data_IF_669993243541
#
_entry.id   IF_669993243541
#
_cell.length_a   1.000
_cell.length_b   1.000
_cell.length_c   1.000
_cell.angle_alpha   90.00
_cell.angle_beta   90.00
_cell.angle_gamma   90.00
#
_symmetry.space_group_name_H-M   'P 1'
#
loop_
_entity.id
_entity.type
_entity.pdbx_description
1 polymer ?
#
# COMPACT_ATOMS: atom_id res chain seq x y z
N UNK A 1 8.96 19.77 4.87
CA UNK A 1 9.94 18.63 4.14
C UNK A 1 10.29 17.74 4.89
N UNK A 2 9.72 16.04 5.13
CA UNK A 2 10.39 14.92 5.61
C UNK A 2 11.70 14.41 5.10
N UNK A 3 12.74 15.47 5.11
CA UNK A 3 14.10 15.12 4.74
C UNK A 3 14.28 14.00 6.25
N UNK A 4 14.98 12.83 5.62
CA UNK A 4 15.97 11.94 7.08
C UNK A 4 16.86 12.90 7.38
N UNK A 5 17.27 14.09 6.90
CA UNK A 5 18.42 14.84 7.24
C UNK A 5 17.65 15.63 8.76
N UNK A 6 16.27 15.85 8.56
CA UNK A 6 15.84 16.53 9.79
C UNK A 6 15.59 15.47 10.99
N UNK A 7 15.81 14.28 10.70
CA UNK A 7 15.02 13.64 11.94
C UNK A 7 16.53 13.48 13.14
N UNK A 8 17.43 13.45 12.64
CA UNK A 8 18.89 13.58 12.59
C UNK A 8 19.18 14.19 13.48
N UNK A 9 18.82 15.53 13.38
CA UNK A 9 19.20 17.10 14.05
C UNK A 9 18.69 17.51 14.78
N UNK A 10 17.09 17.40 14.37
CA UNK A 10 16.39 18.68 15.55
C UNK A 10 15.30 18.04 15.58
N UNK A 11 15.12 16.51 16.42
CA UNK A 11 13.50 16.46 16.81
C UNK A 11 13.01 17.57 18.07
N UNK A 12 13.50 18.44 18.07
CA UNK A 12 12.97 19.71 19.52
C UNK A 12 12.24 20.13 18.37
N UNK A 13 12.43 20.68 17.27
CA UNK A 13 11.67 21.64 16.19
C UNK A 13 10.41 20.74 15.39
N UNK A 14 10.62 19.70 15.37
CA UNK A 14 9.66 18.59 14.84
C UNK A 14 8.53 18.53 15.66
N UNK A 15 9.05 18.53 17.48
CA UNK A 15 8.09 18.06 18.30
C UNK A 15 6.87 19.15 18.78
N UNK A 16 7.45 20.47 18.28
CA UNK A 16 6.59 21.86 18.49
C UNK A 16 5.53 21.69 17.52
N UNK A 17 5.53 20.75 16.48
CA UNK A 17 4.26 21.03 15.41
C UNK A 17 3.56 20.13 15.80
N UNK A 18 3.82 19.15 16.25
CA UNK A 18 2.83 17.62 16.41
C UNK A 18 1.64 18.01 17.59
N UNK A 19 2.15 18.74 18.50
CA UNK A 19 1.35 18.69 19.86
C UNK A 19 1.07 20.17 20.26
N UNK A 20 -0.23 20.41 19.76
CA UNK A 20 -1.02 21.58 20.63
C UNK A 20 -0.45 21.88 21.71
N UNK A 21 -0.40 22.86 22.10
CA UNK A 21 -0.22 23.53 23.67
C UNK A 21 -1.00 22.85 24.74
N UNK A 22 -0.67 22.25 25.03
CA UNK A 22 -1.26 21.86 26.67
C UNK A 22 -1.37 20.20 26.76
N UNK A 23 -0.57 19.32 26.22
CA UNK A 23 -0.38 18.05 26.59
C UNK A 23 0.38 17.85 27.22
N UNK A 24 0.35 16.94 28.83
CA UNK A 24 1.58 16.19 29.87
C UNK A 24 3.04 16.13 29.27
N UNK A 25 3.86 16.53 29.58
CA UNK A 25 5.15 16.63 28.60
C UNK A 25 5.51 14.78 28.49
N UNK A 26 4.84 13.79 29.77
CA UNK A 26 5.20 12.35 29.28
C UNK A 26 4.07 11.46 28.42
N UNK A 27 2.95 12.20 28.12
CA UNK A 27 1.94 11.87 26.86
C UNK A 27 2.73 12.10 25.72
N UNK A 28 3.71 13.22 25.32
CA UNK A 28 3.77 13.55 24.63
C UNK A 28 4.55 12.33 23.56
N UNK A 29 5.86 11.95 23.93
CA UNK A 29 6.58 10.66 23.44
C UNK A 29 5.65 9.53 23.14
N UNK A 30 4.85 9.30 23.79
CA UNK A 30 3.93 7.88 23.59
C UNK A 30 2.91 8.35 22.11
N UNK A 31 2.53 9.02 22.08
CA UNK A 31 1.65 9.73 21.04
C UNK A 31 2.35 9.99 19.68
N UNK A 32 3.74 10.53 20.04
CA UNK A 32 4.41 10.43 18.64
C UNK A 32 5.19 9.44 18.35
N UNK A 33 5.64 7.93 19.08
CA UNK A 33 5.58 6.43 18.91
C UNK A 33 4.21 5.52 18.14
N UNK A 34 3.19 6.55 18.20
CA UNK A 34 2.08 5.68 17.92
C UNK A 34 1.59 6.31 16.47
N UNK A 35 1.96 7.40 16.30
CA UNK A 35 1.76 8.35 15.28
C UNK A 35 2.86 8.06 14.14
N UNK A 36 3.58 7.80 15.02
CA UNK A 36 5.18 7.11 13.97
C UNK A 36 4.89 5.37 13.35
N UNK A 37 4.27 5.09 13.81
CA UNK A 37 4.32 3.80 13.65
C UNK A 37 3.11 3.78 12.95
N UNK A 38 2.24 4.20 12.84
CA UNK A 38 0.81 4.87 11.48
C UNK A 38 1.01 5.21 10.72
N UNK A 39 1.93 5.63 10.22
CA UNK A 39 2.74 6.81 9.56
C UNK A 39 3.57 5.57 8.40
N UNK A 40 4.34 4.22 9.12
CA UNK A 40 5.07 3.15 8.24
C UNK A 40 3.76 1.86 8.30
N UNK A 41 2.58 1.95 8.66
CA UNK A 41 1.56 0.94 8.90
C UNK A 41 1.20 1.48 7.30
N UNK A 42 0.95 2.45 6.83
CA UNK A 42 -0.39 2.71 5.79
C UNK A 42 0.49 2.58 4.17
N UNK A 43 1.57 2.77 4.36
CA UNK A 43 2.32 2.26 3.05
C UNK A 43 2.51 0.37 3.04
N UNK A 44 3.09 0.25 4.02
CA UNK A 44 3.45 -1.44 4.80
C UNK A 44 1.87 -2.00 4.02
N UNK A 45 0.73 -1.67 4.65
CA UNK A 45 -0.50 -2.28 4.59
C UNK A 45 -1.10 -2.06 3.07
N UNK A 46 -0.64 -1.05 2.42
CA UNK A 46 -1.30 -1.16 0.74
C UNK A 46 -0.11 -2.02 -0.05
N UNK A 47 1.10 -1.69 0.63
CA UNK A 47 2.25 -2.94 -0.38
C UNK A 47 1.95 -4.05 0.10
N UNK A 48 1.48 -4.38 0.86
CA UNK A 48 0.77 -5.88 1.24
C UNK A 48 -0.06 -6.56 0.34
N UNK A 49 -1.11 -5.93 0.42
CA UNK A 49 -2.34 -5.69 -0.50
C UNK A 49 -2.25 -6.05 -2.17
N UNK A 50 -0.90 -5.25 -2.36
CA UNK A 50 -1.19 -5.41 -3.78
C UNK A 50 -0.22 -6.43 -3.93
N UNK A 51 0.87 -6.73 -3.21
CA UNK A 51 1.48 -8.24 -3.47
C UNK A 51 0.70 -9.40 -3.43
N UNK A 52 -0.48 -9.33 -2.36
CA UNK A 52 -1.20 -10.55 -2.50
C UNK A 52 -2.19 -10.93 -3.14
N UNK A 53 -2.99 -9.67 -3.58
CA UNK A 53 -3.52 -9.38 -4.96
C UNK A 53 -3.02 -10.59 -6.04
N UNK A 54 -1.91 -9.50 -7.00
CA UNK A 54 -1.06 -10.42 -7.78
C UNK A 54 -0.50 -11.69 -7.36
N UNK A 55 -0.28 -11.75 -6.34
CA UNK A 55 -0.08 -13.25 -6.38
C UNK A 55 -1.15 -14.63 -6.06
N UNK A 56 -2.18 -14.28 -5.74
CA UNK A 56 -3.53 -14.74 -5.66
C UNK A 56 -4.33 -14.73 -7.05
N UNK A 57 -4.09 -13.69 -7.73
CA UNK A 57 -3.98 -13.71 -9.55
C UNK A 57 -3.45 -14.59 -10.41
N UNK A 58 -1.88 -14.57 -9.74
CA UNK A 58 -0.82 -15.49 -10.56
C UNK A 58 -1.35 -16.79 -9.82
N UNK A 59 -1.88 -17.15 -8.74
CA UNK A 59 -1.75 -18.36 -8.23
C UNK A 59 -3.27 -19.07 -9.74
N UNK A 60 -4.48 -18.13 -9.34
CA UNK A 60 -5.59 -18.64 -9.77
C UNK A 60 -5.46 -18.75 -11.24
N UNK A 61 -4.64 -18.43 -12.11
CA UNK A 61 -3.74 -18.55 -13.42
C UNK A 61 -3.05 -19.65 -14.02
N UNK A 62 -2.70 -20.08 -12.71
CA UNK A 62 -1.49 -21.25 -12.46
C UNK A 62 -2.10 -22.32 -12.54
N UNK A 63 -3.52 -22.40 -11.63
CA UNK A 63 -4.48 -23.51 -11.09
C UNK A 63 -5.32 -23.48 -12.82
N UNK A 64 -6.05 -22.63 -13.18
CA UNK A 64 -6.28 -22.74 -14.56
C UNK A 64 -6.25 -23.05 -15.69
N UNK A 65 -5.17 -22.36 -15.90
CA UNK A 65 -3.77 -22.80 -16.81
C UNK A 65 -3.70 -24.55 -16.84
N UNK A 66 -3.34 -24.97 -15.88
CA UNK A 66 -3.19 -26.29 -15.75
C UNK A 66 -4.33 -27.33 -15.77
N UNK A 67 -5.40 -27.30 -15.69
CA UNK A 67 -6.68 -27.56 -16.27
C UNK A 67 -6.82 -27.78 -17.52
N UNK A 68 -6.53 -26.24 -18.09
CA UNK A 68 -6.88 -26.01 -19.63
C UNK A 68 -6.27 -26.59 -20.25
N UNK A 69 -5.01 -27.55 -20.31
CA UNK A 69 -4.12 -28.48 -20.76
C UNK A 69 -5.17 -30.11 -21.26
N UNK A 70 -5.64 -30.19 -20.38
CA UNK A 70 -6.60 -31.51 -20.55
C UNK A 70 -8.09 -31.17 -21.20
N UNK A 71 -8.22 -29.85 -21.48
CA UNK A 71 -9.40 -29.52 -21.70
C UNK A 71 -10.08 -29.18 -23.39
N UNK A 72 -11.30 -29.74 -24.22
CA UNK A 72 -10.75 -29.05 -25.64
C UNK A 72 -10.28 -27.55 -26.14
N UNK A 73 -9.98 -27.79 -27.12
CA UNK A 73 -9.40 -26.36 -27.63
C UNK A 73 -10.36 -24.98 -27.48
N UNK A 74 -11.74 -25.17 -27.74
CA UNK A 74 -12.69 -24.22 -27.62
C UNK A 74 -12.90 -23.65 -26.14
N UNK A 75 -12.75 -24.55 -25.21
CA UNK A 75 -13.24 -24.47 -23.69
C UNK A 75 -11.98 -23.11 -23.52
N UNK A 76 -10.39 -23.92 -23.58
CA UNK A 76 -9.59 -23.32 -23.78
C UNK A 76 -9.35 -21.62 -24.19
N UNK A 77 -9.92 -21.57 -25.45
CA UNK A 77 -9.80 -20.18 -25.76
C UNK A 77 -10.41 -19.13 -24.60
N UNK A 78 -11.79 -19.67 -24.29
CA UNK A 78 -12.66 -18.94 -23.05
C UNK A 78 -12.02 -18.89 -21.82
N UNK A 79 -11.86 -19.84 -21.39
CA UNK A 79 -10.47 -19.65 -20.12
C UNK A 79 -9.20 -18.50 -20.71
N UNK A 80 -8.57 -18.63 -21.49
CA UNK A 80 -7.45 -17.51 -21.85
C UNK A 80 -8.57 -15.82 -21.92
N UNK A 81 -9.20 -15.66 -22.44
CA UNK A 81 -10.15 -14.69 -22.18
C UNK A 81 -10.44 -14.10 -20.89
N UNK A 82 -11.05 -15.09 -19.93
CA UNK A 82 -10.99 -14.85 -18.37
C UNK A 82 -10.06 -14.46 -17.95
N UNK A 83 -8.91 -14.77 -18.28
CA UNK A 83 -7.04 -14.87 -17.19
C UNK A 83 -6.91 -13.40 -17.88
N UNK A 84 -7.12 -12.97 -19.03
CA UNK A 84 -6.65 -11.83 -19.79
C UNK A 84 -7.40 -10.53 -18.80
N UNK A 85 -8.57 -10.89 -19.03
CA UNK A 85 -9.66 -9.58 -18.32
C UNK A 85 -9.38 -9.40 -16.60
N UNK A 86 -9.03 -10.76 -15.83
CA UNK A 86 -8.74 -10.31 -14.39
C UNK A 86 -7.06 -9.73 -14.16
N UNK A 87 -6.47 -9.89 -15.46
CA UNK A 87 -5.07 -9.41 -14.86
C UNK A 87 -5.23 -7.56 -15.51
N UNK A 88 -6.03 -7.69 -16.20
CA UNK A 88 -6.77 -6.28 -16.77
C UNK A 88 -7.14 -5.19 -15.33
N UNK A 89 -7.83 -5.95 -14.60
CA UNK A 89 -8.31 -5.79 -13.72
C UNK A 89 -7.33 -5.13 -12.28
N UNK A 90 -6.39 -5.99 -11.95
CA UNK A 90 -5.28 -5.86 -11.09
C UNK A 90 -4.53 -5.11 -11.36
N UNK A 91 -4.12 -4.61 -12.76
CA UNK A 91 -3.07 -3.64 -13.08
C UNK A 91 -4.04 -2.40 -12.63
N UNK A 92 -5.37 -2.27 -13.17
CA UNK A 92 -6.24 -1.35 -12.22
C UNK A 92 -6.53 -0.91 -11.29
N UNK A 93 -6.98 -2.12 -9.92
CA UNK A 93 -6.34 -2.15 -8.93
C UNK A 93 -5.16 -1.07 -8.36
N UNK A 94 -3.49 -1.78 -8.89
CA UNK A 94 -2.86 -0.96 -8.75
C UNK A 94 -2.85 0.15 -8.80
N UNK A 95 -2.96 0.41 -9.99
CA UNK A 95 -2.81 1.99 -10.51
C UNK A 95 -3.45 2.81 -9.00
N UNK A 96 -5.15 2.56 -9.40
CA UNK A 96 -5.44 3.40 -7.97
C UNK A 96 -5.11 3.38 -6.73
N UNK A 97 -4.83 2.40 -6.17
CA UNK A 97 -3.60 2.30 -5.14
C UNK A 97 -2.68 3.47 -4.78
N UNK A 98 -1.52 3.32 -5.79
CA UNK A 98 -0.44 4.07 -5.91
C UNK A 98 -1.39 5.36 -5.79
N UNK A 99 -2.02 5.91 -6.71
CA UNK A 99 -2.82 7.28 -7.10
C UNK A 99 -3.54 7.42 -5.15
N UNK A 100 -3.93 6.79 -4.36
CA UNK A 100 -4.17 7.37 -3.11
C UNK A 100 -3.16 7.24 -2.80
N UNK A 101 -2.53 6.77 -2.60
CA UNK A 101 -0.96 6.59 -1.46
C UNK A 101 -0.54 7.84 -2.03
N UNK A 102 0.08 8.36 -2.82
CA UNK A 102 0.56 9.54 -3.65
C UNK A 102 -0.35 10.66 -3.03
N UNK A 103 -1.53 10.60 -3.02
CA UNK A 103 -1.96 12.14 -2.81
C UNK A 103 -2.15 12.11 -1.36
N UNK A 104 -2.13 10.99 -0.36
CA UNK A 104 -2.50 10.82 1.24
C UNK A 104 -0.84 11.75 1.42
N UNK A 105 0.27 10.91 1.10
CA UNK A 105 1.76 11.35 1.26
C UNK A 105 1.87 12.86 0.88
N UNK A 106 1.35 13.42 -0.22
CA UNK A 106 1.31 14.82 -0.52
C UNK A 106 0.64 15.57 0.23
N UNK A 107 -0.69 15.11 0.68
CA UNK A 107 -1.35 15.78 1.73
C UNK A 107 -0.99 15.98 3.07
N UNK A 108 -0.33 14.45 3.91
CA UNK A 108 0.24 14.48 4.95
C UNK A 108 2.14 15.42 4.78
N UNK A 109 2.27 16.38 4.27
CA UNK A 109 3.66 16.58 3.59
C UNK A 109 3.47 18.19 3.84
N UNK A 110 2.05 18.80 3.07
CA UNK A 110 1.82 19.72 2.89
C UNK A 110 1.06 20.21 4.08
N UNK A 111 0.62 19.16 5.23
CA UNK A 111 0.52 19.73 6.96
C UNK A 111 1.82 19.14 7.44
#
# INVERSE_FOLDING_TARGET
PINLYSWIFNISNTLTHFTPAGTPYILIPFMFCIEFVSNLIRPLTLSVRLAANITAGHLIICLISSTSSSLSLFSAMIIILIQCLLMLLEMMVALIQAYVFSTLSLLYYNE
#
